data_IF_283075720433
#
_entry.id   IF_283075720433
#
_cell.length_a   1.000
_cell.length_b   1.000
_cell.length_c   1.000
_cell.angle_alpha   90.00
_cell.angle_beta   90.00
_cell.angle_gamma   90.00
#
_symmetry.space_group_name_H-M   'P 1'
#
loop_
_entity.id
_entity.type
_entity.pdbx_description
1 polymer ?
#
# COMPACT_ATOMS: atom_id res chain seq x y z
N UNK A 1 52.43 14.84 -49.44
CA UNK A 1 52.01 16.20 -48.93
C UNK A 1 50.30 15.01 -48.87
N UNK A 2 50.27 14.24 -47.50
CA UNK A 2 48.81 13.71 -47.52
C UNK A 2 48.09 14.32 -45.88
N UNK A 3 46.95 15.17 -46.54
CA UNK A 3 46.03 16.02 -45.26
C UNK A 3 45.66 15.33 -44.88
N UNK A 4 45.68 15.30 -43.31
CA UNK A 4 44.84 14.18 -41.96
C UNK A 4 43.62 15.53 -41.97
N UNK A 5 41.92 14.69 -42.62
CA UNK A 5 40.84 15.35 -41.84
C UNK A 5 41.24 14.96 -40.47
N UNK A 6 40.92 15.44 -39.45
CA UNK A 6 40.67 15.16 -38.24
C UNK A 6 39.14 15.84 -37.80
N UNK A 7 38.43 14.40 -37.47
CA UNK A 7 37.28 14.55 -37.41
C UNK A 7 37.30 15.29 -35.66
N UNK A 8 36.80 16.23 -35.27
CA UNK A 8 36.13 16.80 -34.29
C UNK A 8 34.82 16.37 -33.80
N UNK A 9 34.78 15.41 -33.37
CA UNK A 9 33.78 15.01 -32.49
C UNK A 9 33.29 16.10 -31.35
N UNK A 10 32.32 17.42 -31.69
CA UNK A 10 31.86 17.94 -31.03
C UNK A 10 30.64 17.36 -29.95
N UNK A 11 31.39 17.08 -28.76
CA UNK A 11 30.27 16.75 -27.87
C UNK A 11 29.73 17.87 -26.93
N UNK A 12 28.25 18.29 -27.93
CA UNK A 12 27.43 18.78 -27.13
C UNK A 12 26.93 18.76 -25.54
N UNK A 13 27.21 19.58 -25.05
CA UNK A 13 26.68 19.74 -23.79
C UNK A 13 25.45 18.99 -23.68
N UNK A 14 25.11 17.82 -22.96
CA UNK A 14 23.92 17.13 -22.50
C UNK A 14 22.92 17.96 -21.91
N UNK A 15 22.07 18.43 -22.33
CA UNK A 15 21.08 18.95 -21.71
C UNK A 15 20.36 18.88 -20.65
N UNK A 16 20.41 18.79 -19.15
CA UNK A 16 19.76 17.97 -18.17
C UNK A 16 18.57 18.10 -19.10
N UNK A 17 18.17 16.80 -19.03
CA UNK A 17 16.48 16.23 -19.86
C UNK A 17 15.61 17.21 -18.38
N UNK A 18 15.83 17.77 -17.50
CA UNK A 18 15.13 19.10 -16.91
C UNK A 18 15.18 17.83 -15.28
N UNK A 19 13.73 18.03 -14.51
CA UNK A 19 13.89 17.84 -13.34
C UNK A 19 11.85 17.40 -13.16
N UNK A 20 12.06 16.94 -12.13
CA UNK A 20 10.44 15.98 -11.58
C UNK A 20 10.60 15.79 -9.54
N UNK A 21 9.58 17.14 -9.44
CA UNK A 21 9.72 16.83 -7.97
C UNK A 21 8.34 15.84 -7.19
N UNK A 22 8.99 14.85 -6.72
CA UNK A 22 8.35 14.07 -6.10
C UNK A 22 8.22 14.20 -4.56
N UNK A 23 6.78 14.20 -4.03
CA UNK A 23 6.46 14.06 -2.55
C UNK A 23 6.01 12.48 -2.35
N UNK A 24 6.95 11.72 -1.06
CA UNK A 24 6.71 10.70 -1.10
C UNK A 24 6.79 10.01 0.16
N UNK A 25 5.53 9.04 0.50
CA UNK A 25 5.62 8.49 1.90
C UNK A 25 6.69 7.44 2.15
N UNK A 26 6.85 7.08 0.85
CA UNK A 26 7.96 6.00 1.53
C UNK A 26 8.85 6.51 1.99
N UNK A 27 9.89 5.80 3.53
CA UNK A 27 11.21 5.72 3.16
C UNK A 27 12.16 5.84 2.19
N UNK A 28 13.14 6.55 2.44
CA UNK A 28 13.89 6.92 1.00
C UNK A 28 14.68 5.85 0.78
N UNK A 29 15.31 4.92 1.27
CA UNK A 29 15.98 3.72 1.44
C UNK A 29 14.96 2.65 1.07
N UNK A 30 13.72 2.59 0.55
CA UNK A 30 12.98 1.95 0.14
C UNK A 30 12.81 2.38 -1.55
N UNK A 31 12.54 3.40 -2.03
CA UNK A 31 12.75 4.13 -2.81
C UNK A 31 13.86 4.65 -3.66
N UNK A 32 14.45 5.67 -3.20
CA UNK A 32 15.66 5.95 -4.14
C UNK A 32 16.78 5.54 -4.91
N UNK A 33 16.81 4.00 -4.67
CA UNK A 33 17.33 3.37 -5.36
C UNK A 33 17.18 2.93 -7.36
N UNK A 34 15.74 3.27 -6.90
CA UNK A 34 14.97 3.55 -8.41
C UNK A 34 15.15 4.64 -8.87
N UNK A 35 14.66 5.67 -7.82
CA UNK A 35 14.71 7.18 -8.38
C UNK A 35 16.28 7.32 -9.57
N UNK A 36 17.44 6.65 -8.24
CA UNK A 36 18.66 6.94 -8.60
C UNK A 36 18.53 6.29 -10.78
N UNK A 37 18.13 4.78 -10.55
CA UNK A 37 18.21 4.13 -12.17
C UNK A 37 17.34 5.34 -13.07
N UNK A 38 16.37 5.84 -12.58
CA UNK A 38 15.56 6.74 -13.99
C UNK A 38 16.10 7.93 -13.98
N UNK A 39 16.86 8.32 -13.11
CA UNK A 39 18.01 9.95 -13.08
C UNK A 39 19.11 9.35 -14.36
N UNK A 40 19.54 7.91 -13.57
CA UNK A 40 20.58 7.49 -14.80
C UNK A 40 20.33 7.22 -15.55
N UNK A 41 19.17 6.58 -16.36
CA UNK A 41 18.50 5.98 -17.51
C UNK A 41 18.15 7.03 -18.37
N UNK A 42 17.12 8.16 -17.94
CA UNK A 42 16.80 9.16 -18.55
C UNK A 42 17.28 10.71 -18.54
N UNK A 43 18.08 11.04 -17.82
CA UNK A 43 18.76 12.07 -17.61
C UNK A 43 17.80 13.07 -16.15
N UNK A 44 17.22 13.01 -16.12
CA UNK A 44 16.04 13.99 -15.48
C UNK A 44 16.24 13.37 -13.84
N UNK A 45 16.62 14.57 -13.27
CA UNK A 45 16.83 14.78 -11.82
C UNK A 45 15.59 14.45 -11.10
N UNK A 46 15.21 14.00 -9.96
CA UNK A 46 14.13 13.68 -9.03
C UNK A 46 14.82 14.15 -7.94
N UNK A 47 14.37 15.19 -7.30
CA UNK A 47 13.69 16.31 -6.10
C UNK A 47 12.72 15.31 -5.02
N UNK A 48 13.55 14.40 -4.17
CA UNK A 48 12.86 13.59 -3.26
C UNK A 48 12.46 14.31 -2.05
N UNK A 49 11.22 14.98 -1.19
CA UNK A 49 10.86 15.00 -0.51
C UNK A 49 9.92 13.85 0.69
N UNK A 50 10.29 13.72 1.35
CA UNK A 50 10.10 12.29 2.30
C UNK A 50 9.06 12.78 3.36
N UNK A 51 8.04 12.43 3.91
CA UNK A 51 7.17 12.50 4.84
C UNK A 51 5.68 11.55 5.38
N UNK A 52 5.42 11.85 5.98
CA UNK A 52 4.23 10.93 7.16
C UNK A 52 3.09 11.26 5.78
N UNK A 53 2.18 10.44 5.72
CA UNK A 53 1.26 10.23 4.76
C UNK A 53 0.41 11.31 4.55
N UNK A 54 -0.39 11.38 5.90
CA UNK A 54 -1.25 12.75 5.79
C UNK A 54 -0.61 13.82 5.67
N UNK A 55 0.53 14.42 6.51
CA UNK A 55 1.84 15.20 6.42
C UNK A 55 1.56 16.14 5.09
N UNK A 56 2.01 15.24 4.32
CA UNK A 56 2.34 15.63 2.67
C UNK A 56 1.09 15.53 1.97
N UNK A 57 -0.18 15.09 2.72
CA UNK A 57 -0.90 15.37 2.10
C UNK A 57 -1.88 17.21 2.28
N UNK A 58 -1.74 17.31 3.62
CA UNK A 58 -2.00 18.64 4.03
C UNK A 58 -0.72 19.64 3.86
N UNK A 59 0.19 19.03 3.24
CA UNK A 59 0.88 20.44 2.94
C UNK A 59 0.63 20.62 1.42
N UNK A 60 -0.06 19.43 0.39
CA UNK A 60 -0.36 20.02 -0.89
C UNK A 60 -1.50 20.89 -0.59
N UNK A 61 -2.54 20.30 -0.34
CA UNK A 61 -3.40 21.85 0.10
C UNK A 61 -3.37 22.55 0.88
N UNK A 62 -2.15 22.88 1.21
CA UNK A 62 -1.89 24.17 1.91
C UNK A 62 -1.19 24.90 0.71
N UNK A 63 -0.31 24.25 0.03
CA UNK A 63 0.56 24.59 -1.22
C UNK A 63 -0.24 25.50 -2.23
N UNK A 64 -1.24 24.07 -2.52
CA UNK A 64 -2.08 24.77 -3.42
C UNK A 64 -1.45 24.86 -4.89
N UNK A 65 -1.70 25.62 -5.67
CA UNK A 65 -1.33 25.42 -6.68
C UNK A 65 -0.18 26.19 -6.83
N UNK A 66 0.97 27.26 -5.90
CA UNK A 66 2.21 27.37 -5.74
C UNK A 66 3.08 25.74 -5.13
N UNK A 67 2.32 24.65 -4.70
CA UNK A 67 2.87 23.30 -4.99
C UNK A 67 4.14 22.89 -5.72
N UNK A 68 5.81 23.26 -4.96
CA UNK A 68 6.61 22.35 -6.02
C UNK A 68 6.70 21.08 -6.54
N UNK A 69 5.73 20.39 -6.15
CA UNK A 69 5.16 18.84 -6.22
C UNK A 69 4.50 18.46 -7.56
N UNK A 70 5.30 17.72 -8.19
CA UNK A 70 4.94 17.26 -9.85
C UNK A 70 3.75 16.03 -9.33
N UNK A 71 4.75 15.12 -8.50
CA UNK A 71 3.93 13.82 -7.94
C UNK A 71 3.98 13.62 -6.55
N UNK A 72 2.54 12.62 -6.06
CA UNK A 72 2.53 12.55 -4.95
C UNK A 72 2.42 10.66 -4.49
N UNK A 73 3.44 10.35 -4.05
CA UNK A 73 3.42 8.98 -3.71
C UNK A 73 2.96 8.89 -2.24
N UNK A 74 2.18 7.67 -1.99
CA UNK A 74 1.32 7.58 -0.89
C UNK A 74 0.83 6.05 -0.68
N UNK A 75 0.86 5.53 0.74
CA UNK A 75 0.17 3.90 0.36
C UNK A 75 -1.50 4.69 0.96
N UNK A 76 -2.04 2.93 0.77
CA UNK A 76 -3.72 3.04 0.55
C UNK A 76 -4.34 3.95 -0.05
N UNK A 77 -5.28 3.05 -1.21
CA UNK A 77 -6.49 3.72 -2.14
C UNK A 77 -7.35 4.81 -1.53
N UNK A 78 -7.68 5.01 -0.25
CA UNK A 78 -7.99 5.86 0.67
C UNK A 78 -7.29 7.05 0.58
N UNK A 79 -6.32 6.97 0.92
CA UNK A 79 -5.98 8.26 0.66
C UNK A 79 -5.39 9.05 -0.35
N UNK A 80 -5.13 8.03 -1.30
CA UNK A 80 -5.08 8.75 -3.04
C UNK A 80 -6.78 9.27 -3.24
N UNK A 81 -7.76 8.03 -2.96
CA UNK A 81 -8.77 9.28 -2.97
C UNK A 81 -9.23 10.41 -2.42
N UNK A 82 -8.97 10.47 -1.56
CA UNK A 82 -8.73 11.76 -0.65
C UNK A 82 -8.08 13.27 -1.25
N UNK A 83 -6.55 12.65 -1.74
CA UNK A 83 -6.41 13.37 -2.20
C UNK A 83 -6.64 13.94 -3.44
N UNK A 84 -7.50 12.99 -4.30
CA UNK A 84 -8.53 13.09 -5.62
C UNK A 84 -9.26 14.28 -5.43
N UNK A 85 -10.34 13.71 -4.45
CA UNK A 85 -11.30 14.54 -3.58
C UNK A 85 -11.07 15.98 -3.43
N UNK A 86 -9.87 16.17 -2.86
CA UNK A 86 -9.28 17.78 -2.03
C UNK A 86 -8.40 18.75 -3.37
N UNK A 87 -8.77 17.63 -4.90
CA UNK A 87 -8.67 19.01 -5.74
C UNK A 87 -7.41 18.66 -6.16
N UNK A 88 -6.07 18.10 -5.25
CA UNK A 88 -4.57 18.08 -5.50
C UNK A 88 -4.20 16.97 -6.60
N UNK A 89 -5.07 16.29 -6.95
CA UNK A 89 -4.33 15.34 -8.05
C UNK A 89 -5.37 15.70 -9.40
N UNK A 90 -4.21 15.44 -10.72
CA UNK A 90 -4.32 15.81 -11.44
C UNK A 90 -4.67 14.64 -12.62
N UNK A 91 -5.56 14.10 -13.26
CA UNK A 91 -5.63 13.15 -14.10
C UNK A 91 -4.67 12.36 -15.33
N UNK A 92 -3.94 11.06 -15.34
CA UNK A 92 -3.01 11.37 -16.60
C UNK A 92 -3.45 10.09 -17.68
N UNK A 93 -3.18 10.48 -18.92
CA UNK A 93 -3.52 9.91 -19.63
C UNK A 93 -2.31 8.94 -20.45
N UNK A 94 -2.28 8.14 -20.04
CA UNK A 94 -0.90 7.56 -20.58
C UNK A 94 -1.18 5.45 -20.59
N UNK A 95 -0.91 5.32 -22.20
CA UNK A 95 -0.90 3.99 -22.50
C UNK A 95 -0.24 2.58 -21.42
N UNK A 96 0.83 3.05 -21.44
CA UNK A 96 1.70 2.50 -21.09
C UNK A 96 1.48 2.04 -19.36
N UNK A 97 0.74 3.59 -18.33
CA UNK A 97 0.67 3.17 -17.10
C UNK A 97 -0.85 2.20 -17.78
N UNK A 98 -1.96 2.57 -18.12
CA UNK A 98 -2.87 1.69 -18.22
C UNK A 98 -2.59 0.27 -18.53
N UNK A 99 -1.67 -0.53 -19.23
CA UNK A 99 -1.81 -1.52 -19.83
C UNK A 99 -0.98 -2.19 -18.59
N UNK A 100 0.01 -1.57 -17.88
CA UNK A 100 0.39 -1.67 -16.95
C UNK A 100 0.21 -2.47 -15.39
N UNK A 101 -0.94 -1.24 -15.04
CA UNK A 101 -1.67 -1.28 -14.05
C UNK A 101 -2.90 -1.67 -13.84
N UNK A 102 -3.36 -2.54 -13.45
CA UNK A 102 -4.23 -3.39 -13.72
C UNK A 102 -5.97 -2.63 -13.32
N UNK A 103 -6.86 -2.59 -14.01
CA UNK A 103 -8.30 -1.73 -13.59
C UNK A 103 -8.83 -1.50 -12.54
N UNK A 104 -8.83 -2.65 -11.62
CA UNK A 104 -8.92 -2.36 -10.31
C UNK A 104 -8.17 -2.06 -9.21
N UNK A 105 -6.97 -1.48 -9.92
CA UNK A 105 -5.58 -1.17 -8.74
C UNK A 105 -5.43 0.50 -9.48
N UNK A 106 -6.44 0.85 -9.81
CA UNK A 106 -6.12 2.63 -10.50
C UNK A 106 -7.76 3.09 -10.36
N UNK A 107 -7.21 4.40 -10.63
CA UNK A 107 -8.57 5.36 -10.16
C UNK A 107 -9.16 5.24 -11.63
N UNK A 108 -10.49 5.04 -12.09
CA UNK A 108 -11.10 4.80 -13.22
C UNK A 108 -10.69 6.28 -14.33
N UNK A 109 -10.83 7.55 -13.48
CA UNK A 109 -10.76 8.53 -14.36
C UNK A 109 -8.99 9.47 -14.33
N UNK A 110 -8.19 8.13 -13.71
CA UNK A 110 -6.68 8.12 -13.88
C UNK A 110 -6.45 9.64 -13.18
N UNK A 111 -6.85 9.79 -11.83
CA UNK A 111 -6.44 10.17 -11.38
C UNK A 111 -5.09 9.91 -10.36
N UNK A 112 -4.70 8.63 -10.39
CA UNK A 112 -3.80 7.73 -9.22
C UNK A 112 -3.61 6.19 -9.76
N UNK A 113 -2.43 5.73 -10.02
CA UNK A 113 -2.29 4.59 -10.23
C UNK A 113 -1.54 3.30 -9.27
N UNK A 114 -2.24 2.40 -8.81
CA UNK A 114 -1.19 1.37 -7.71
C UNK A 114 0.46 1.17 -8.68
N UNK A 115 1.07 1.28 -7.63
CA UNK A 115 2.05 0.69 -7.70
C UNK A 115 2.84 -0.89 -7.38
N UNK A 116 2.66 -1.05 -6.13
CA UNK A 116 2.35 -2.30 -5.24
C UNK A 116 1.56 -2.75 -4.72
N UNK A 117 1.04 -3.74 -4.38
CA UNK A 117 -0.28 -4.54 -4.03
C UNK A 117 0.53 -4.91 -1.97
N UNK A 118 -0.58 -4.58 -1.50
CA UNK A 118 -0.21 -5.31 0.36
C UNK A 118 -1.71 -6.20 0.51
N UNK A 119 -1.65 -7.31 0.80
CA UNK A 119 -2.44 -8.12 1.28
C UNK A 119 -2.73 -7.86 2.64
N UNK A 120 -3.71 -7.69 3.20
CA UNK A 120 -4.15 -7.54 5.27
C UNK A 120 -5.20 -8.79 5.28
N UNK A 121 -4.17 -9.70 5.47
CA UNK A 121 -4.34 -11.48 6.26
C UNK A 121 -4.93 -11.48 7.28
N UNK A 122 -5.21 -12.59 8.00
CA UNK A 122 -5.61 -12.87 9.41
C UNK A 122 -4.28 -13.53 9.67
N UNK A 123 -3.20 -13.12 10.19
CA UNK A 123 -1.71 -13.83 11.10
C UNK A 123 -2.85 -14.51 12.78
N UNK A 124 -1.91 -15.75 12.80
CA UNK A 124 -2.64 -16.83 14.04
C UNK A 124 -1.08 -17.55 14.74
N UNK A 125 -1.46 -17.32 15.99
CA UNK A 125 -0.41 -18.43 16.71
C UNK A 125 -0.86 -19.72 16.46
N UNK A 126 -0.05 -20.26 16.18
CA UNK A 126 0.41 -21.41 15.46
C UNK A 126 0.08 -22.66 16.69
N UNK A 127 0.34 -22.40 18.08
CA UNK A 127 0.37 -23.16 18.83
C UNK A 127 -1.20 -22.87 19.59
N UNK A 128 -1.75 -22.02 19.37
CA UNK A 128 -2.99 -21.17 20.02
C UNK A 128 -4.15 -22.23 19.07
N UNK A 129 -4.21 -21.58 17.62
CA UNK A 129 -5.19 -21.45 16.49
C UNK A 129 -4.73 -22.42 15.36
N UNK A 130 -5.88 -23.63 15.48
CA UNK A 130 -5.33 -24.53 14.01
C UNK A 130 -6.40 -23.82 12.87
N UNK A 131 -5.66 -23.68 11.54
CA UNK A 131 -6.03 -23.28 10.22
C UNK A 131 -7.58 -23.53 10.11
N UNK A 132 -7.61 -24.75 10.04
CA UNK A 132 -9.43 -25.05 10.18
C UNK A 132 -10.26 -24.42 11.44
N UNK A 133 -10.13 -23.67 12.15
CA UNK A 133 -10.56 -22.89 12.55
C UNK A 133 -11.32 -21.39 12.29
N UNK A 134 -10.52 -21.04 11.11
CA UNK A 134 -10.26 -19.80 10.42
C UNK A 134 -10.81 -20.27 9.15
N UNK A 135 -12.00 -19.06 8.65
CA UNK A 135 -12.60 -19.14 7.38
C UNK A 135 -12.77 -17.69 6.46
N UNK A 136 -13.21 -16.72 6.81
CA UNK A 136 -13.56 -15.18 6.31
C UNK A 136 -13.43 -14.02 7.55
N UNK A 137 -13.51 -12.87 7.04
CA UNK A 137 -13.20 -11.63 8.04
C UNK A 137 -14.98 -11.59 8.87
N UNK A 138 -15.41 -12.05 8.51
CA UNK A 138 -16.81 -11.92 8.49
C UNK A 138 -16.67 -13.02 10.03
N UNK A 139 -16.26 -14.12 9.53
CA UNK A 139 -16.47 -15.44 10.91
C UNK A 139 -15.69 -14.63 12.09
N UNK A 140 -14.78 -13.70 11.89
CA UNK A 140 -14.30 -13.17 13.07
C UNK A 140 -15.01 -12.19 14.27
N UNK A 141 -16.24 -12.38 14.07
CA UNK A 141 -17.41 -12.05 14.36
C UNK A 141 -17.96 -12.57 15.42
N UNK A 142 -17.64 -14.16 15.64
CA UNK A 142 -18.37 -15.33 15.86
C UNK A 142 -17.60 -15.67 17.51
N UNK A 143 -18.63 -15.68 18.47
CA UNK A 143 -18.38 -15.42 19.55
C UNK A 143 -17.04 -16.92 19.99
N UNK A 144 -16.58 -17.55 19.74
CA UNK A 144 -15.24 -18.22 19.47
C UNK A 144 -14.29 -17.36 19.75
N UNK A 145 -14.52 -16.48 18.86
CA UNK A 145 -12.92 -15.10 19.31
C UNK A 145 -13.19 -14.55 20.06
N UNK A 146 -14.44 -14.62 21.09
CA UNK A 146 -14.30 -13.07 22.08
C UNK A 146 -12.85 -13.48 23.22
N UNK A 147 -12.32 -12.49 23.56
CA UNK A 147 -11.01 -12.09 24.05
C UNK A 147 -9.78 -12.74 23.32
N UNK A 148 -9.44 -12.85 21.96
CA UNK A 148 -8.81 -13.37 21.18
C UNK A 148 -8.42 -12.57 20.17
N UNK A 149 -8.48 -11.58 19.76
CA UNK A 149 -8.22 -10.59 18.58
C UNK A 149 -7.82 -9.69 18.83
N UNK A 150 -6.46 -9.26 18.59
CA UNK A 150 -5.67 -7.99 18.26
C UNK A 150 -5.53 -6.89 17.58
N UNK A 151 -6.21 -6.12 17.26
CA UNK A 151 -5.77 -5.16 16.35
C UNK A 151 -5.45 -3.88 16.47
N UNK A 152 -5.10 -2.68 15.70
CA UNK A 152 -4.75 -1.24 15.60
C UNK A 152 -6.44 -0.63 15.69
N UNK A 153 -5.74 0.31 16.27
CA UNK A 153 -6.86 1.59 16.05
C UNK A 153 -8.11 1.39 14.45
N UNK A 154 -9.01 2.57 15.29
CA UNK A 154 -9.94 2.79 14.06
C UNK A 154 -9.69 3.88 13.34
N UNK A 155 -8.67 4.75 13.75
CA UNK A 155 -8.64 6.05 13.42
C UNK A 155 -7.69 5.66 12.14
N UNK A 156 -6.63 4.20 12.06
CA UNK A 156 -5.92 3.87 10.74
C UNK A 156 -6.51 3.38 9.89
N UNK A 157 -5.91 4.21 8.59
CA UNK A 157 -6.33 4.09 7.13
C UNK A 157 -6.73 2.44 7.11
N UNK A 158 -5.76 1.97 7.31
CA UNK A 158 -6.12 -0.07 6.35
C UNK A 158 -7.39 -0.49 7.28
N UNK A 159 -7.58 -0.46 8.66
CA UNK A 159 -8.55 -0.74 9.14
C UNK A 159 -9.96 -0.24 8.11
N UNK A 160 -9.92 1.28 7.93
CA UNK A 160 -10.90 1.90 7.62
C UNK A 160 -10.88 1.52 6.11
N UNK A 161 -10.28 1.22 5.15
CA UNK A 161 -10.32 0.72 3.80
C UNK A 161 -10.68 -0.71 4.05
N UNK A 162 -10.43 -1.41 5.07
CA UNK A 162 -10.82 -2.97 4.83
C UNK A 162 -12.27 -3.05 5.65
N UNK A 163 -12.86 -2.09 6.64
CA UNK A 163 -14.50 -1.75 6.33
C UNK A 163 -15.02 -1.23 5.37
N UNK A 164 -14.34 -0.12 4.78
CA UNK A 164 -14.69 0.58 3.44
C UNK A 164 -15.15 -0.74 2.37
N UNK A 165 -14.28 -1.49 2.24
CA UNK A 165 -14.51 -3.06 1.18
C UNK A 165 -15.53 -3.94 1.82
N UNK A 166 -15.78 -3.94 2.83
CA UNK A 166 -16.64 -5.04 3.20
C UNK A 166 -18.21 -4.07 2.87
N UNK A 167 -18.50 -2.82 3.67
CA UNK A 167 -19.38 -1.65 3.24
C UNK A 167 -19.65 -2.29 1.51
N UNK A 168 -19.01 -2.16 0.34
CA UNK A 168 -18.70 -2.31 -0.88
C UNK A 168 -19.18 -3.73 -1.21
N UNK A 169 -19.21 -4.87 -0.53
CA UNK A 169 -20.02 -5.96 -0.99
C UNK A 169 -21.08 -6.19 0.20
N UNK A 170 -21.08 -5.99 1.49
CA UNK A 170 -22.83 -6.32 2.14
C UNK A 170 -23.06 -5.10 2.31
N UNK A 171 -23.06 -3.89 2.02
CA UNK A 171 -23.46 -2.76 2.73
C UNK A 171 -23.32 -2.58 4.35
N UNK A 172 -23.60 -1.24 4.43
CA UNK A 172 -23.25 -0.78 5.98
C UNK A 172 -24.05 -1.12 6.77
N UNK A 173 -25.40 -1.70 6.86
CA UNK A 173 -26.03 -2.31 8.03
C UNK A 173 -25.45 -3.86 8.45
N UNK A 174 -25.30 -4.71 7.32
CA UNK A 174 -24.29 -5.57 7.56
C UNK A 174 -23.17 -5.69 8.05
N UNK A 175 -22.05 -5.05 7.29
CA UNK A 175 -21.10 -4.49 7.94
C UNK A 175 -21.16 -4.01 9.46
N UNK A 176 -22.12 -2.76 9.64
CA UNK A 176 -22.59 -2.28 11.35
C UNK A 176 -22.51 -3.55 12.08
N UNK A 177 -23.13 -4.83 11.77
CA UNK A 177 -23.44 -5.81 12.72
C UNK A 177 -22.36 -6.89 12.80
N UNK A 178 -21.41 -7.15 11.75
CA UNK A 178 -20.22 -7.48 11.79
C UNK A 178 -19.51 -7.11 12.92
N UNK A 179 -19.17 -5.50 12.36
CA UNK A 179 -18.14 -4.80 13.29
C UNK A 179 -18.44 -4.70 14.88
N UNK A 180 -19.63 -4.87 15.38
CA UNK A 180 -20.06 -4.59 16.75
C UNK A 180 -19.60 -6.01 16.97
N UNK A 181 -19.87 -6.92 16.64
CA UNK A 181 -19.36 -8.33 17.18
C UNK A 181 -17.91 -9.01 16.88
N UNK A 182 -16.89 -8.32 15.98
CA UNK A 182 -15.73 -8.36 15.80
C UNK A 182 -15.54 -7.44 16.90
N UNK A 183 -15.93 -6.37 17.64
CA UNK A 183 -15.39 -5.34 18.09
C UNK A 183 -15.38 -6.07 19.93
N UNK A 184 -16.30 -6.48 19.73
CA UNK A 184 -16.85 -7.96 21.30
C UNK A 184 -16.20 -8.91 21.48
N UNK A 185 -15.15 -9.30 20.30
CA UNK A 185 -13.63 -10.30 20.48
C UNK A 185 -12.91 -9.39 20.85
N UNK A 186 -12.47 -8.42 20.50
CA UNK A 186 -10.70 -7.96 21.03
C UNK A 186 -10.64 -7.82 22.66
N UNK A 187 -8.94 -9.13 22.24
CA UNK A 187 -8.33 -8.95 23.61
C UNK A 187 -8.27 -7.99 24.60
N UNK A 188 -8.34 -6.70 24.10
CA UNK A 188 -7.84 -5.41 24.69
C UNK A 188 -8.22 -4.42 23.66
N UNK A 189 -8.19 -3.33 24.10
CA UNK A 189 -8.41 -1.57 23.71
C UNK A 189 -7.24 -2.04 22.29
N UNK A 190 -7.85 -1.36 21.16
CA UNK A 190 -6.97 -1.21 20.23
C UNK A 190 -5.83 0.09 20.42
N UNK A 191 -4.65 -0.93 20.11
CA UNK A 191 -3.40 0.27 20.80
C UNK A 191 -2.19 -0.34 19.96
N UNK A 192 -1.18 1.05 19.68
CA UNK A 192 -0.23 0.19 18.52
C UNK A 192 -0.79 0.41 17.09
N UNK A 193 1.22 -0.29 16.33
CA UNK A 193 1.00 -0.53 14.97
C UNK A 193 0.68 -1.67 14.62
N UNK A 194 0.41 -2.42 13.32
CA UNK A 194 0.64 -4.01 13.06
C UNK A 194 1.87 -4.67 13.86
N UNK A 195 2.85 -4.28 13.99
CA UNK A 195 3.92 -5.08 14.71
C UNK A 195 3.93 -4.92 16.17
N UNK A 196 3.15 -4.20 16.73
CA UNK A 196 2.80 -4.12 18.45
C UNK A 196 1.81 -5.43 18.19
N UNK A 197 0.68 -5.51 17.38
CA UNK A 197 -0.30 -6.72 17.51
C UNK A 197 0.80 -8.11 16.93
N UNK A 198 1.04 -7.85 16.34
CA UNK A 198 2.29 -9.48 16.33
C UNK A 198 3.14 -9.77 17.91
N UNK A 199 3.40 -9.03 18.41
CA UNK A 199 4.32 -8.77 19.50
C UNK A 199 3.12 -8.92 20.73
N UNK A 200 2.34 -8.88 20.53
CA UNK A 200 0.76 -8.86 21.48
C UNK A 200 0.61 -10.29 21.30
N UNK A 201 0.41 -11.04 20.34
CA UNK A 201 -0.10 -12.23 20.06
C UNK A 201 1.17 -13.00 20.23
N UNK A 202 2.59 -12.73 19.89
CA UNK A 202 3.42 -13.56 20.35
C UNK A 202 3.97 -14.00 22.16
N UNK A 203 3.26 -13.06 22.69
CA UNK A 203 3.24 -12.54 23.98
C UNK A 203 2.05 -13.10 25.11
N UNK A 204 1.35 -13.66 24.01
CA UNK A 204 -0.16 -14.54 24.32
C UNK A 204 -1.31 -13.43 24.72
N UNK A 205 -1.26 -11.95 24.50
CA UNK A 205 -2.01 -11.44 25.29
C UNK A 205 -3.25 -12.03 24.06
N UNK A 206 -3.18 -12.32 22.95
CA UNK A 206 -4.03 -12.51 21.84
C UNK A 206 -3.47 -13.70 20.65
N UNK A 207 -4.81 -14.58 20.18
CA UNK A 207 -4.32 -15.31 19.57
C UNK A 207 -4.31 -15.12 18.03
N UNK A 208 -5.14 -14.29 17.38
CA UNK A 208 -5.38 -13.80 16.11
C UNK A 208 -5.26 -12.16 15.86
N UNK A 209 -4.76 -11.71 15.03
CA UNK A 209 -4.53 -10.40 14.44
C UNK A 209 -4.47 -10.26 13.01
N UNK A 210 -5.18 -9.04 12.67
CA UNK A 210 -5.31 -8.40 11.21
C UNK A 210 -4.52 -7.63 10.46
N UNK A 211 -3.60 -7.69 10.07
CA UNK A 211 -1.96 -7.32 9.49
C UNK A 211 -2.01 -6.93 8.38
N UNK A 212 -1.06 -6.31 8.01
CA UNK A 212 -0.40 -6.26 6.28
C UNK A 212 0.42 -6.98 6.04
N UNK A 213 0.82 -7.46 5.04
CA UNK A 213 1.87 -9.03 5.25
C UNK A 213 2.97 -8.27 5.33
N UNK A 214 3.66 -7.43 4.95
CA UNK A 214 4.84 -6.57 4.69
C UNK A 214 5.24 -6.93 5.96
N UNK A 215 4.48 -6.25 7.43
CA UNK A 215 5.17 -6.25 8.68
C UNK A 215 5.96 -7.58 9.27
N UNK A 216 4.65 -8.66 8.78
CA UNK A 216 5.01 -9.93 9.14
C UNK A 216 6.06 -10.01 8.23
N UNK A 217 5.73 -9.98 7.08
CA UNK A 217 7.48 -10.36 6.34
C UNK A 217 9.20 -9.66 6.81
N UNK A 218 8.94 -8.03 6.86
CA UNK A 218 9.98 -7.68 7.99
C UNK A 218 9.97 -8.10 8.67
N UNK A 219 9.29 -8.38 10.04
CA UNK A 219 9.60 -8.84 11.21
C UNK A 219 10.48 -10.54 11.26
N UNK A 220 10.06 -10.78 10.44
CA UNK A 220 10.91 -12.62 10.27
C UNK A 220 12.44 -12.17 9.54
N UNK A 221 12.52 -11.03 8.64
CA UNK A 221 13.49 -10.70 8.68
C UNK A 221 14.77 -9.73 9.52
N UNK A 222 14.21 -9.41 10.26
CA UNK A 222 14.57 -7.94 11.11
C UNK A 222 15.91 -8.52 12.04
N UNK A 223 17.01 -7.58 12.05
CA UNK A 223 17.66 -7.72 12.63
C UNK A 223 17.42 -7.79 14.14
N UNK A 224 16.86 -7.44 14.83
CA UNK A 224 16.64 -7.74 16.27
C UNK A 224 16.09 -9.11 16.28
N UNK A 225 16.71 -10.20 16.99
CA UNK A 225 15.91 -11.54 17.39
C UNK A 225 15.16 -11.80 17.89
N UNK A 226 14.65 -10.55 19.01
CA UNK A 226 12.89 -10.78 19.40
C UNK A 226 12.23 -10.58 18.48
N UNK A 227 12.08 -9.80 17.53
CA UNK A 227 10.94 -9.50 16.68
C UNK A 227 11.17 -10.80 15.65
N UNK A 228 12.11 -11.44 15.49
CA UNK A 228 12.37 -12.74 14.44
C UNK A 228 12.05 -13.82 15.09
N UNK A 229 11.93 -13.99 16.12
CA UNK A 229 11.39 -14.88 17.12
C UNK A 229 9.84 -14.22 17.37
N UNK A 230 9.88 -13.28 17.87
CA UNK A 230 7.92 -12.78 18.01
C UNK A 230 7.26 -13.72 16.40
N UNK A 231 7.93 -13.09 15.52
CA UNK A 231 7.06 -12.95 14.09
C UNK A 231 7.12 -14.78 13.69
N UNK A 232 8.30 -15.12 14.56
CA UNK A 232 8.19 -17.06 14.32
C UNK A 232 6.58 -17.83 14.69
N UNK A 233 6.23 -16.87 15.54
CA UNK A 233 4.96 -17.65 15.86
C UNK A 233 4.26 -17.72 15.81
N UNK A 234 4.06 -16.90 14.58
CA UNK A 234 2.31 -16.89 13.63
C UNK A 234 2.89 -16.85 12.28
N UNK A 235 1.86 -17.96 11.80
CA UNK A 235 1.43 -17.48 10.18
C UNK A 235 -0.25 -17.16 9.70
N UNK A 236 0.17 -16.83 8.46
CA UNK A 236 -0.72 -16.48 7.56
C UNK A 236 -2.07 -17.28 7.20
N UNK A 237 -2.81 -16.50 7.23
CA UNK A 237 -4.15 -17.56 6.87
C UNK A 237 -5.07 -16.61 5.92
N UNK A 238 -5.11 -17.07 4.45
CA UNK A 238 -6.25 -16.54 3.88
C UNK A 238 -7.10 -16.63 3.90
N UNK A 239 -8.13 -15.28 4.17
CA UNK A 239 -9.71 -15.58 4.18
C UNK A 239 -9.96 -15.45 3.04
N UNK A 240 -11.22 -15.67 2.68
CA UNK A 240 -12.30 -15.18 2.09
C UNK A 240 -11.67 -16.31 0.53
N UNK A 241 -10.98 -17.12 0.72
CA UNK A 241 -10.92 -17.94 -0.29
C UNK A 241 -12.03 -18.14 -1.19
N UNK A 242 -13.32 -18.73 -0.66
CA UNK A 242 -13.96 -19.38 -0.76
C UNK A 242 -15.20 -18.46 -1.54
N UNK A 243 -15.26 -16.89 -1.78
CA UNK A 243 -16.04 -15.97 -2.06
C UNK A 243 -15.02 -15.31 -2.63
N UNK A 244 -15.11 -13.94 -2.24
CA UNK A 244 -14.13 -12.76 -2.18
C UNK A 244 -13.32 -12.54 -2.69
N UNK A 245 -12.02 -13.69 -1.76
CA UNK A 245 -11.00 -13.23 -1.43
C UNK A 245 -10.45 -12.11 -0.18
N UNK A 246 -9.07 -12.34 -0.18
CA UNK A 246 -8.53 -11.60 0.91
C UNK A 246 -8.45 -10.02 0.57
N UNK A 247 -8.97 -9.13 1.03
CA UNK A 247 -8.57 -7.87 0.98
C UNK A 247 -6.88 -7.48 0.99
N UNK A 248 -7.12 -6.55 -0.06
CA UNK A 248 -5.78 -5.82 -0.81
C UNK A 248 -5.72 -4.33 -0.89
N UNK A 249 -4.62 -3.80 -0.93
CA UNK A 249 -4.79 -2.62 -1.09
C UNK A 249 -3.32 -2.69 -2.10
N UNK A 250 -3.43 -0.68 -2.96
CA UNK A 250 -2.01 -0.50 -3.07
C UNK A 250 -1.54 0.48 -2.30
N UNK A 251 -0.12 0.64 -2.55
CA UNK A 251 0.57 1.89 -2.49
C UNK A 251 0.75 2.43 -3.73
N UNK A 252 0.30 4.04 -3.95
CA UNK A 252 0.08 3.95 -5.63
C UNK A 252 0.79 6.09 -5.70
N UNK A 253 0.64 6.18 -6.79
CA UNK A 253 0.91 7.88 -7.36
C UNK A 253 0.06 8.44 -8.01
N UNK A 254 0.22 9.75 -7.98
CA UNK A 254 -0.65 10.60 -8.67
C UNK A 254 -0.24 11.63 -9.17
N UNK A 255 -0.21 12.40 -10.02
CA UNK A 255 0.54 13.08 -10.57
C UNK A 255 -0.35 15.06 -9.73
N UNK A 256 0.07 15.96 -9.48
CA UNK A 256 -0.46 16.68 -9.01
C UNK A 256 -1.05 18.12 -9.65
N UNK A 257 -1.96 18.19 -9.52
CA UNK A 257 -2.89 19.38 -10.30
C UNK A 257 -2.20 20.82 -10.01
N UNK A 258 -0.84 20.73 -9.37
CA UNK A 258 -0.04 22.20 -9.32
C UNK A 258 0.97 21.76 -10.22
N UNK A 259 1.41 20.30 -11.07
CA UNK A 259 2.67 19.98 -11.53
C UNK A 259 3.29 20.55 -12.47
N UNK A 260 4.41 21.44 -12.64
CA UNK A 260 5.43 21.78 -13.51
C UNK A 260 5.84 21.40 -14.34
N UNK A 261 6.70 20.09 -14.30
CA UNK A 261 7.17 19.41 -15.01
C UNK A 261 6.55 18.08 -15.47
N UNK A 262 4.96 18.32 -16.38
CA UNK A 262 4.20 17.10 -16.53
C UNK A 262 4.44 15.98 -17.18
N UNK A 263 5.68 16.11 -18.52
CA UNK A 263 5.97 15.22 -19.00
C UNK A 263 6.90 14.25 -18.31
N UNK A 264 7.77 14.97 -17.45
CA UNK A 264 9.02 14.04 -16.68
C UNK A 264 8.37 13.52 -15.44
N UNK A 265 7.41 13.89 -14.89
CA UNK A 265 6.00 13.12 -14.25
C UNK A 265 5.69 11.59 -14.55
N UNK A 266 5.12 12.03 -15.66
CA UNK A 266 4.70 10.82 -16.34
C UNK A 266 5.55 9.99 -16.67
N UNK A 267 6.40 10.11 -17.15
CA UNK A 267 8.10 8.90 -17.00
C UNK A 267 8.20 8.47 -15.74
N UNK A 268 8.37 9.28 -15.02
CA UNK A 268 8.77 8.77 -13.67
C UNK A 268 7.28 7.65 -13.06
N UNK A 269 6.41 8.51 -13.59
CA UNK A 269 5.15 6.96 -12.98
C UNK A 269 5.42 5.90 -14.02
N UNK A 270 5.62 5.71 -15.35
CA UNK A 270 5.46 4.77 -15.93
C UNK A 270 7.03 3.76 -15.59
N UNK A 271 8.25 4.81 -15.35
CA UNK A 271 9.34 3.80 -15.02
C UNK A 271 8.67 3.24 -13.25
N UNK A 272 8.25 3.66 -12.36
CA UNK A 272 8.09 2.88 -11.04
C UNK A 272 7.00 2.20 -11.23
N UNK A 273 6.12 2.27 -12.01
CA UNK A 273 5.40 0.77 -12.80
C UNK A 273 6.02 -0.42 -13.59
N UNK A 274 7.35 -0.07 -14.01
CA UNK A 274 7.69 -1.02 -15.01
C UNK A 274 8.13 -2.35 -14.43
N UNK A 275 8.21 -3.88 -14.97
CA UNK A 275 8.78 -4.50 -14.07
C UNK A 275 9.78 -4.38 -13.54
N UNK A 276 11.11 -3.55 -13.66
CA UNK A 276 12.33 -3.60 -12.90
C UNK A 276 12.05 -3.08 -11.51
N UNK A 277 10.60 -1.80 -11.50
CA UNK A 277 10.33 -1.16 -10.26
C UNK A 277 9.25 -2.44 -9.51
N UNK A 278 8.39 -3.41 -10.26
CA UNK A 278 8.05 -4.42 -9.61
C UNK A 278 8.96 -5.64 -8.73
N UNK A 279 9.51 -5.45 -9.61
CA UNK A 279 10.73 -6.65 -8.94
C UNK A 279 11.57 -6.07 -7.34
N UNK A 280 11.38 -4.56 -7.68
CA UNK A 280 12.47 -4.43 -6.56
C UNK A 280 11.25 -4.02 -5.37
N UNK A 281 10.21 -3.69 -5.82
CA UNK A 281 9.19 -3.78 -4.91
C UNK A 281 8.88 -5.05 -4.19
N UNK A 282 8.81 -6.63 -4.71
CA UNK A 282 8.77 -7.66 -4.38
C UNK A 282 10.03 -8.42 -3.43
N UNK A 283 11.22 -7.73 -3.81
CA UNK A 283 12.48 -8.27 -3.22
C UNK A 283 12.74 -7.43 -2.28
N UNK A 284 12.66 -6.18 -2.22
CA UNK A 284 13.17 -5.16 -1.35
C UNK A 284 11.99 -4.70 -0.37
N UNK A 285 11.12 -4.20 -0.74
CA UNK A 285 9.65 -3.61 0.20
C UNK A 285 9.04 -4.81 0.77
N UNK A 286 8.96 -5.45 0.40
CA UNK A 286 8.27 -6.87 0.87
C UNK A 286 6.62 -6.44 0.91
N UNK A 287 7.04 -5.64 -0.71
CA UNK A 287 5.32 -6.43 -1.21
C UNK A 287 4.86 -7.00 -2.66
N UNK A 288 3.34 -6.82 -3.25
CA UNK A 288 3.23 -7.97 -3.82
C UNK A 288 3.32 -7.22 -4.83
N UNK A 289 3.65 -7.43 -6.63
CA UNK A 289 3.65 -7.10 -7.36
C UNK A 289 2.18 -6.68 -7.86
N UNK A 290 1.99 -5.33 -9.13
CA UNK A 290 0.80 -5.33 -9.18
C UNK A 290 0.10 -6.05 -10.59
N UNK A 291 1.47 -6.82 -10.64
CA UNK A 291 1.08 -8.09 -12.24
C UNK A 291 1.67 -9.44 -11.79
N UNK A 292 0.41 -11.02 -12.10
CA UNK A 292 1.07 -11.78 -11.84
C UNK A 292 2.14 -12.35 -12.47
N UNK A 293 2.53 -12.11 -13.49
CA UNK A 293 3.84 -12.31 -13.96
C UNK A 293 5.10 -12.08 -13.34
N UNK A 294 5.32 -11.18 -12.56
CA UNK A 294 6.10 -10.88 -11.72
C UNK A 294 6.61 -11.55 -10.20
N UNK A 295 7.38 -12.28 -10.40
CA UNK A 295 7.98 -13.00 -8.91
C UNK A 295 7.57 -12.65 -7.75
N UNK A 296 6.88 -13.14 -6.58
CA UNK A 296 7.20 -12.67 -5.30
C UNK A 296 8.44 -12.87 -4.87
N UNK A 297 8.96 -12.09 -3.59
CA UNK A 297 10.50 -12.01 -3.17
C UNK A 297 9.40 -13.35 -2.10
N UNK A 298 11.16 -14.16 -1.32
CA UNK A 298 11.22 -15.10 -0.83
C UNK A 298 10.38 -15.14 0.22
N UNK A 299 10.24 -14.16 1.07
CA UNK A 299 9.45 -14.08 2.34
C UNK A 299 8.23 -14.40 2.05
N UNK A 300 7.61 -13.39 1.01
CA UNK A 300 6.32 -13.57 0.47
C UNK A 300 5.37 -14.70 -0.40
N UNK A 301 6.51 -15.63 -1.00
CA UNK A 301 5.96 -17.21 -1.08
C UNK A 301 6.01 -17.82 -0.20
N UNK A 302 7.17 -17.64 1.04
CA UNK A 302 6.43 -18.60 1.84
C UNK A 302 5.36 -18.67 2.37
N UNK A 303 4.35 -17.14 2.56
CA UNK A 303 2.91 -17.22 2.73
C UNK A 303 2.23 -17.90 2.18
N UNK A 304 2.40 -18.12 1.16
CA UNK A 304 1.51 -18.93 0.03
C UNK A 304 1.04 -17.56 -0.98
N UNK A 305 -0.15 -19.17 -1.72
CA UNK A 305 -0.50 -18.11 -2.92
C UNK A 305 -2.05 -17.59 -2.26
N UNK A 306 -2.56 -16.52 -2.66
CA UNK A 306 -3.75 -16.53 -2.22
C UNK A 306 -4.76 -15.59 -3.72
N UNK A 307 -6.09 -16.45 -3.24
CA UNK A 307 -6.92 -15.09 -4.20
C UNK A 307 -7.35 -13.68 -3.42
N UNK A 308 -6.45 -12.43 -4.47
CA UNK A 308 -7.20 -11.27 -3.87
C UNK A 308 -8.87 -11.35 -4.57
N UNK A 309 -9.17 -9.97 -3.29
CA UNK A 309 -10.59 -9.24 -3.75
C UNK A 309 -10.43 -8.53 -4.76
N UNK A 310 -11.20 -8.17 -5.93
CA UNK A 310 -11.30 -7.94 -7.43
C UNK A 310 -11.63 -6.51 -6.86
N UNK A 311 -12.28 -6.08 -6.18
CA UNK A 311 -12.83 -5.04 -5.80
C UNK A 311 -12.14 -3.59 -6.69
N UNK A 312 -12.77 -3.02 -7.57
CA UNK A 312 -11.45 -1.71 -7.37
C UNK A 312 -11.73 -0.78 -6.78
N UNK A 313 -10.26 -0.76 -6.14
CA UNK A 313 -9.87 -0.01 -4.76
C UNK A 313 -10.09 1.60 -5.25
N UNK A 314 -10.66 1.91 -6.27
CA UNK A 314 -11.56 3.76 -5.59
C UNK A 314 -12.74 3.53 -4.99
N UNK A 315 -13.19 2.33 -4.28
CA UNK A 315 -14.22 2.10 -3.73
C UNK A 315 -14.19 2.34 -2.14
N UNK A 316 -12.72 1.67 -1.54
CA UNK A 316 -12.04 1.99 -0.92
C UNK A 316 -12.36 3.67 -0.51
N UNK A 317 -12.51 4.58 -1.19
CA UNK A 317 -11.91 5.95 -0.96
C UNK A 317 -13.10 6.41 -1.00
N UNK A 318 -14.46 6.08 -1.89
CA UNK A 318 -15.83 6.34 -1.72
C UNK A 318 -16.67 5.92 -0.17
N UNK A 319 -16.44 4.67 0.06
CA UNK A 319 -16.57 4.60 1.88
C UNK A 319 -16.15 4.51 2.77
N UNK A 320 -15.00 5.15 2.44
CA UNK A 320 -13.86 5.69 3.74
C UNK A 320 -14.42 6.59 5.10
N UNK A 321 -15.71 7.56 4.39
CA UNK A 321 -16.23 8.48 5.50
C UNK A 321 -17.47 7.43 6.16
N UNK A 322 -18.05 6.91 5.61
CA UNK A 322 -19.32 5.77 6.22
C UNK A 322 -18.30 4.40 6.95
N UNK A 323 -17.17 4.29 6.53
CA UNK A 323 -16.65 3.29 7.20
C UNK A 323 -16.02 3.62 8.25
N UNK A 324 -15.69 4.94 8.70
CA UNK A 324 -15.56 5.69 9.53
C UNK A 324 -16.44 5.68 10.64
N UNK A 325 -17.44 6.35 10.27
CA UNK A 325 -18.94 6.40 11.28
C UNK A 325 -18.96 5.44 11.94
N UNK A 326 -18.99 4.09 10.81
CA UNK A 326 -19.81 2.88 11.25
C UNK A 326 -18.55 2.35 12.36
N UNK A 327 -17.44 2.05 12.29
CA UNK A 327 -16.51 2.09 13.02
C UNK A 327 -16.74 2.12 14.68
N UNK A 328 -16.88 4.26 14.64
CA UNK A 328 -17.23 4.23 15.96
C UNK A 328 -18.61 4.16 16.39
N UNK A 329 -19.68 4.25 15.77
CA UNK A 329 -20.87 3.56 16.17
C UNK A 329 -20.62 2.26 16.90
N UNK A 330 -19.87 1.00 16.20
CA UNK A 330 -18.95 -0.53 16.73
C UNK A 330 -18.49 -0.34 17.68
N UNK A 331 -17.74 0.75 18.38
CA UNK A 331 -17.30 1.18 19.54
C UNK A 331 -15.85 0.42 19.16
N UNK A 332 -15.30 0.69 18.07
CA UNK A 332 -13.73 0.33 17.71
C UNK A 332 -13.13 1.53 17.77
N UNK A 333 -12.51 1.87 18.98
CA UNK A 333 -11.11 3.23 19.07
C UNK A 333 -10.42 3.05 18.81
#
# INVERSE_FOLDING_TARGET
WVMGLGLWVVSGPLLAAGEVNLYSARKEELIKPLLDKFTASSGIKVNLVTGKEDALLERLKSEGRNSPADLLLTSDAGRLHRAQEAGVLAPVESAALRERVPANYRDPKGHWFGLSVRARPIAYVTQRVHANELSTYEALADRKWKGRICIRSSDNIYNQSLVASMIAQHGVEATEAWAKGFVANFARPPVGGDRDQVLAAAAGQCDVVVINTYYLAAMLNDKDVAQREAAAKLTVFWPNQKDRGVHVNVSGIGLTAAAKHRDNAVKLMEHLASDEAQTWYAETNQEYPIRASIPVGKTLAAMGTFKADTLNLHQLGQYNAEAVKLMDRAGWK
#
